data_IF_000842959071
#
_entry.id   IF_000842959071
#
_cell.length_a   1.000
_cell.length_b   1.000
_cell.length_c   1.000
_cell.angle_alpha   90.00
_cell.angle_beta   90.00
_cell.angle_gamma   90.00
#
_symmetry.space_group_name_H-M   'P 1'
#
loop_
_entity.id
_entity.type
_entity.pdbx_description
1 polymer ?
#
# COMPACT_ATOMS: atom_id res chain seq x y z
N UNK A 1 11.12 -5.12 22.56
CA UNK A 1 10.82 -4.03 22.02
C UNK A 1 11.85 -3.85 20.69
N UNK A 2 10.95 -4.16 19.82
CA UNK A 2 12.20 -4.07 18.38
C UNK A 2 11.58 -2.74 17.38
N UNK A 3 12.54 -1.98 17.52
CA UNK A 3 12.48 -1.02 16.19
C UNK A 3 12.71 -1.34 14.70
N UNK A 4 11.76 -0.51 14.08
CA UNK A 4 12.28 -0.92 13.16
C UNK A 4 13.40 -0.07 12.42
N UNK A 5 14.78 -0.41 12.79
CA UNK A 5 16.09 0.19 12.46
C UNK A 5 16.27 -0.08 10.72
N UNK A 6 15.75 0.43 9.82
CA UNK A 6 16.14 0.25 8.84
C UNK A 6 15.40 0.55 7.73
N UNK A 7 15.39 0.59 6.40
CA UNK A 7 14.22 0.80 5.05
C UNK A 7 13.23 -0.24 5.38
N UNK A 8 12.13 0.90 5.25
CA UNK A 8 10.35 -0.09 5.34
C UNK A 8 10.75 -1.48 4.09
N UNK A 9 11.19 -1.57 3.51
CA UNK A 9 11.20 -2.77 2.60
C UNK A 9 11.85 -4.31 2.96
N UNK A 10 12.77 -3.94 4.20
CA UNK A 10 13.50 -4.97 5.00
C UNK A 10 12.61 -5.46 6.40
N UNK A 11 11.50 -4.32 6.47
CA UNK A 11 10.83 -4.67 7.41
C UNK A 11 9.46 -5.46 7.78
N UNK A 12 9.54 -6.53 6.20
CA UNK A 12 8.32 -7.23 5.68
C UNK A 12 7.84 -8.15 6.76
N UNK A 13 6.89 -8.08 7.47
CA UNK A 13 6.78 -9.52 7.89
C UNK A 13 6.09 -10.65 6.89
N UNK A 14 7.20 -11.49 6.97
CA UNK A 14 7.22 -12.89 6.27
C UNK A 14 6.17 -13.61 6.85
N UNK A 15 5.20 -13.69 6.83
CA UNK A 15 3.82 -14.30 6.86
C UNK A 15 2.62 -13.46 7.50
N UNK A 16 1.65 -13.35 6.45
CA UNK A 16 0.02 -13.29 7.00
C UNK A 16 0.01 -12.95 8.15
N UNK A 17 -0.07 -11.54 8.43
CA UNK A 17 -0.87 -10.71 9.13
C UNK A 17 -2.25 -11.22 9.09
N UNK A 18 -3.38 -10.77 10.15
CA UNK A 18 -4.74 -11.22 9.93
C UNK A 18 -5.36 -11.06 8.88
N UNK A 19 -6.65 -12.39 8.80
CA UNK A 19 -7.03 -12.20 7.71
C UNK A 19 -7.94 -10.77 7.07
N UNK A 20 -7.32 -9.94 6.52
CA UNK A 20 -7.98 -8.70 6.29
C UNK A 20 -8.18 -8.34 4.60
N UNK A 21 -7.12 -9.33 4.04
CA UNK A 21 -7.48 -9.56 2.53
C UNK A 21 -8.96 -10.06 1.66
N UNK A 22 -9.61 -10.20 2.88
CA UNK A 22 -10.77 -10.89 2.49
C UNK A 22 -11.98 -9.61 2.20
N UNK A 23 -11.91 -8.21 2.54
CA UNK A 23 -12.95 -7.27 2.28
C UNK A 23 -12.42 -6.18 1.25
N UNK A 24 -10.84 -6.21 1.14
CA UNK A 24 -10.70 -5.22 -0.17
C UNK A 24 -10.32 -5.83 -1.05
N UNK A 25 -11.08 -7.14 -2.09
CA UNK A 25 -10.71 -7.55 -3.00
C UNK A 25 -10.73 -6.69 -4.39
N UNK A 26 -11.52 -5.78 -4.58
CA UNK A 26 -11.34 -5.03 -5.54
C UNK A 26 -10.22 -4.09 -5.68
N UNK A 27 -9.40 -3.75 -4.60
CA UNK A 27 -8.13 -2.91 -4.32
C UNK A 27 -7.42 -4.20 -4.46
N UNK A 28 -7.17 -4.55 -3.74
CA UNK A 28 -5.94 -6.08 -3.66
C UNK A 28 -5.59 -6.79 -4.97
N UNK A 29 -7.25 -7.01 -5.55
CA UNK A 29 -6.82 -7.38 -7.41
C UNK A 29 -6.37 -6.97 -8.34
N UNK A 30 -6.46 -5.66 -8.14
CA UNK A 30 -5.54 -4.51 -8.94
C UNK A 30 -4.02 -4.57 -8.21
N UNK A 31 -3.64 -4.31 -7.07
CA UNK A 31 -2.58 -4.74 -6.76
C UNK A 31 -1.65 -6.13 -7.06
N UNK A 32 -0.54 -5.59 -7.40
CA UNK A 32 0.36 -6.80 -8.15
C UNK A 32 1.04 -7.32 -6.68
N UNK A 33 1.57 -6.92 -5.83
CA UNK A 33 1.51 -7.42 -4.45
C UNK A 33 1.38 -6.63 -3.49
N UNK A 34 0.76 -7.16 -2.06
CA UNK A 34 0.39 -6.39 -0.82
C UNK A 34 1.39 -7.34 0.67
N UNK A 35 1.94 -6.54 1.14
CA UNK A 35 2.67 -6.78 2.07
C UNK A 35 2.76 -6.13 3.43
N UNK A 36 2.26 -7.02 4.45
CA UNK A 36 2.46 -6.48 6.18
C UNK A 36 3.93 -5.66 6.29
N UNK A 37 4.03 -4.28 7.05
CA UNK A 37 5.16 -4.24 7.31
C UNK A 37 5.74 -4.20 9.03
N UNK A 38 4.39 -4.32 9.37
CA UNK A 38 4.41 -5.36 11.02
C UNK A 38 3.27 -5.94 11.36
N UNK A 39 3.31 -6.56 12.05
CA UNK A 39 1.77 -7.40 12.65
C UNK A 39 0.75 -6.56 12.75
N UNK A 40 0.62 -5.31 12.93
CA UNK A 40 -0.26 -4.83 13.76
C UNK A 40 -0.53 -3.31 13.14
N UNK A 41 0.45 -2.71 12.42
CA UNK A 41 0.10 -1.44 11.41
C UNK A 41 0.93 -1.48 10.15
N UNK A 42 0.81 -0.71 9.33
CA UNK A 42 1.23 -0.80 8.17
C UNK A 42 0.94 -1.10 7.15
N UNK A 43 1.00 -0.94 5.96
CA UNK A 43 0.92 -1.89 4.61
C UNK A 43 1.34 -1.70 3.42
N UNK A 44 2.11 -2.00 2.95
CA UNK A 44 2.97 -1.80 1.79
C UNK A 44 1.89 -2.39 0.29
N UNK A 45 1.60 -1.53 -0.36
CA UNK A 45 1.33 -2.04 -2.25
C UNK A 45 1.77 -1.83 -2.92
N UNK A 46 2.38 -2.62 -3.83
CA UNK A 46 3.27 -2.74 -5.11
C UNK A 46 2.59 -2.18 -5.90
N UNK A 47 2.67 -1.36 -7.13
CA UNK A 47 2.17 -1.12 -8.44
C UNK A 47 0.73 -0.85 -8.48
N UNK A 48 0.35 0.11 -7.70
CA UNK A 48 -1.32 0.05 -7.82
C UNK A 48 -0.95 2.08 -7.97
N UNK A 49 -1.78 2.24 -9.24
CA UNK A 49 -1.55 3.58 -9.69
C UNK A 49 -2.85 4.62 -9.38
N UNK A 50 -2.89 5.78 -8.73
CA UNK A 50 -4.38 6.33 -8.36
C UNK A 50 -5.12 6.88 -9.28
N UNK A 51 -4.55 6.97 -10.42
CA UNK A 51 -5.27 7.39 -11.79
C UNK A 51 -6.33 6.21 -11.92
N UNK A 52 -6.20 5.21 -12.18
CA UNK A 52 -6.84 3.91 -12.67
C UNK A 52 -8.02 3.31 -11.08
N UNK A 53 -8.10 4.09 -9.98
CA UNK A 53 -8.64 3.88 -9.17
C UNK A 53 -10.28 3.99 -9.45
N UNK A 54 -11.05 3.28 -9.63
CA UNK A 54 -12.51 3.78 -9.32
C UNK A 54 -12.58 3.74 -8.04
N UNK A 55 -13.60 4.45 -7.77
CA UNK A 55 -14.17 5.11 -6.67
C UNK A 55 -14.47 3.93 -5.49
N UNK A 56 -15.01 2.62 -5.67
CA UNK A 56 -15.21 1.62 -4.78
C UNK A 56 -13.30 1.17 -4.24
N UNK A 57 -13.00 0.97 -5.39
CA UNK A 57 -11.78 1.13 -4.98
C UNK A 57 -10.52 2.00 -3.78
N UNK A 58 -10.99 3.10 -4.41
CA UNK A 58 -11.00 4.54 -3.38
C UNK A 58 -11.69 4.19 -1.84
N UNK A 59 -12.87 3.87 -1.56
CA UNK A 59 -13.14 3.59 -0.88
C UNK A 59 -12.64 1.95 0.46
N UNK A 60 -12.26 0.81 -0.71
CA UNK A 60 -11.38 0.34 0.33
C UNK A 60 -10.51 0.62 0.86
N UNK A 61 -9.13 1.80 -0.72
CA UNK A 61 -8.42 1.55 0.16
C UNK A 61 -8.13 2.55 1.26
N UNK A 62 -9.57 3.76 1.69
CA UNK A 62 -9.63 4.36 2.96
C UNK A 62 -10.29 3.53 4.08
N UNK A 63 -10.76 2.43 3.73
CA UNK A 63 -11.12 1.32 5.10
C UNK A 63 -9.51 0.76 5.22
N UNK A 64 -8.75 0.05 4.43
CA UNK A 64 -7.82 0.27 4.91
C UNK A 64 -6.40 0.64 5.45
N UNK A 65 -6.71 2.33 5.26
CA UNK A 65 -6.36 3.42 5.78
C UNK A 65 -6.57 3.38 7.40
N UNK A 66 -8.15 3.40 7.62
CA UNK A 66 -8.60 3.37 9.38
C UNK A 66 -8.14 1.98 9.85
N UNK A 67 -7.94 1.24 8.82
CA UNK A 67 -7.35 -0.33 9.88
C UNK A 67 -5.69 -0.42 10.19
N UNK A 68 -5.09 -0.07 9.31
CA UNK A 68 -3.91 -0.28 9.45
C UNK A 68 -2.74 0.95 10.24
N UNK A 69 -3.58 2.15 9.86
CA UNK A 69 -3.10 3.54 9.63
C UNK A 69 -1.98 4.62 8.80
N UNK A 70 -0.83 3.29 8.63
CA UNK A 70 -0.13 3.54 7.32
C UNK A 70 -0.80 2.87 5.94
N UNK A 71 -0.09 3.27 5.42
CA UNK A 71 -0.15 2.74 3.39
C UNK A 71 0.72 3.19 2.85
N UNK A 72 1.69 2.33 2.84
CA UNK A 72 2.54 2.26 1.62
C UNK A 72 2.67 2.80 0.57
N UNK A 73 3.10 3.30 -0.80
CA UNK A 73 2.60 3.07 -2.27
C UNK A 73 4.03 2.77 -2.81
N UNK A 74 4.27 1.65 -3.76
CA UNK A 74 5.45 1.30 -3.97
C UNK A 74 5.67 1.55 -5.79
N UNK A 75 6.43 1.84 -6.35
CA UNK A 75 6.31 1.43 -8.34
C UNK A 75 5.18 2.94 -8.79
N UNK A 76 4.88 3.64 -8.05
CA UNK A 76 4.45 5.19 -8.40
C UNK A 76 4.88 5.30 -9.70
N UNK A 77 4.22 5.88 -11.00
CA UNK A 77 4.28 6.40 -11.99
C UNK A 77 4.84 7.58 -11.33
N UNK A 78 5.83 8.52 -11.70
CA UNK A 78 6.52 9.99 -11.20
C UNK A 78 5.20 10.78 -12.19
N UNK A 79 4.71 11.65 -11.36
CA UNK A 79 3.86 12.54 -11.74
C UNK A 79 4.34 13.25 -13.15
N UNK A 80 3.64 13.69 -14.07
CA UNK A 80 4.29 14.49 -15.48
C UNK A 80 5.01 15.53 -15.10
N UNK A 81 6.23 15.21 -14.99
CA UNK A 81 7.38 16.92 -14.95
C UNK A 81 6.90 17.38 -15.94
N UNK A 82 6.40 18.72 -15.68
CA UNK A 82 6.66 19.81 -16.66
C UNK A 82 7.43 20.32 -17.46
N UNK A 83 8.30 20.09 -18.42
CA UNK A 83 9.31 20.35 -19.23
C UNK A 83 9.81 21.73 -18.56
N UNK A 84 10.86 21.92 -18.30
CA UNK A 84 11.36 23.56 -17.78
C UNK A 84 11.54 24.00 -18.87
N UNK A 85 10.61 24.66 -19.56
CA UNK A 85 11.07 25.79 -20.66
C UNK A 85 11.30 26.77 -19.43
N UNK A 86 12.89 26.86 -19.67
CA UNK A 86 13.45 28.08 -20.03
C UNK A 86 14.95 27.84 -19.90
#
# INVERSE_FOLDING_TARGET
MGYIQGPLREARARGIGPARRQIKKALLGAAAQVADLTTYVGTEIESLQFEDLTDRQKDELALLVAERNVVCFRDLRPAPKFATAI
#
